data_IF_255281254863
#
_entry.id   IF_255281254863
#
_cell.length_a   1.000
_cell.length_b   1.000
_cell.length_c   1.000
_cell.angle_alpha   90.00
_cell.angle_beta   90.00
_cell.angle_gamma   90.00
#
_symmetry.space_group_name_H-M   'P 1'
#
loop_
_entity.id
_entity.type
_entity.pdbx_description
1 polymer ?
#
# COMPACT_ATOMS: atom_id res chain seq x y z
N UNK A 1 6.38 4.96 -51.56
CA UNK A 1 4.99 5.07 -51.33
C UNK A 1 5.07 4.69 -49.98
N UNK A 2 5.50 5.08 -48.78
CA UNK A 2 5.27 6.94 -48.58
C UNK A 2 4.28 6.83 -47.47
N UNK A 3 4.20 7.25 -46.33
CA UNK A 3 3.35 7.56 -45.49
C UNK A 3 3.08 6.90 -44.21
N UNK A 4 3.75 7.02 -43.34
CA UNK A 4 3.99 8.44 -42.13
C UNK A 4 3.17 9.01 -42.33
N UNK A 5 2.37 8.65 -40.99
CA UNK A 5 1.64 9.64 -40.48
C UNK A 5 2.79 9.47 -38.97
N UNK A 6 2.95 11.08 -38.66
CA UNK A 6 3.59 11.42 -37.42
C UNK A 6 3.10 12.92 -36.73
N UNK A 7 3.18 12.66 -35.63
CA UNK A 7 2.57 13.62 -34.57
C UNK A 7 3.75 13.20 -33.63
N UNK A 8 4.14 15.08 -33.50
CA UNK A 8 5.32 15.26 -32.84
C UNK A 8 5.47 16.75 -31.98
N UNK A 9 5.45 16.25 -30.47
CA UNK A 9 5.89 17.73 -29.51
C UNK A 9 4.19 17.22 -28.88
N UNK A 10 4.41 18.06 -27.21
CA UNK A 10 5.28 19.03 -26.82
C UNK A 10 6.35 18.69 -25.58
N UNK A 11 7.41 18.74 -25.64
CA UNK A 11 8.53 19.12 -24.21
C UNK A 11 7.67 19.81 -23.20
N UNK A 12 7.94 19.97 -22.27
CA UNK A 12 8.10 20.97 -21.28
C UNK A 12 8.13 20.49 -19.80
N UNK A 13 9.29 20.71 -19.69
CA UNK A 13 10.45 20.21 -18.33
C UNK A 13 9.54 22.25 -17.02
N UNK A 14 9.20 21.85 -16.44
CA UNK A 14 8.75 22.80 -14.91
C UNK A 14 8.98 21.98 -14.29
N UNK A 15 9.98 23.07 -12.92
CA UNK A 15 10.48 22.17 -11.78
C UNK A 15 9.26 21.99 -10.91
N UNK A 16 9.65 20.82 -10.09
CA UNK A 16 9.40 21.03 -8.33
C UNK A 16 9.33 21.83 -7.82
N UNK A 17 8.18 22.82 -7.82
CA UNK A 17 8.15 23.93 -6.56
C UNK A 17 6.58 24.45 -5.94
N UNK A 18 6.38 23.63 -5.15
CA UNK A 18 4.89 24.09 -4.34
C UNK A 18 5.25 23.55 -2.97
N UNK A 19 5.12 24.32 -1.49
CA UNK A 19 5.20 25.00 -1.26
C UNK A 19 4.99 24.77 0.48
N UNK A 20 5.83 25.48 1.00
CA UNK A 20 5.33 25.48 2.72
C UNK A 20 4.24 26.26 2.69
N UNK A 21 2.94 25.23 3.16
CA UNK A 21 2.11 25.85 4.05
C UNK A 21 1.78 27.13 5.25
N UNK A 22 2.67 27.98 5.04
CA UNK A 22 2.93 28.59 6.10
C UNK A 22 3.26 30.55 5.60
N UNK A 23 1.90 30.86 5.56
CA UNK A 23 1.39 32.29 5.82
C UNK A 23 0.03 32.54 5.73
N UNK A 24 -0.63 32.84 6.56
CA UNK A 24 -2.21 33.46 6.32
C UNK A 24 -2.24 34.64 6.50
N UNK A 25 -2.26 35.72 5.41
CA UNK A 25 -2.57 36.91 4.99
C UNK A 25 -3.67 37.74 6.17
N UNK A 26 -3.59 38.19 6.65
CA UNK A 26 -4.33 39.35 7.40
C UNK A 26 -5.44 40.32 6.57
N UNK A 27 -6.51 39.55 6.69
CA UNK A 27 -7.34 41.17 5.65
C UNK A 27 -7.37 42.44 6.47
N UNK A 28 -6.77 43.60 5.78
CA UNK A 28 -7.43 44.71 6.49
C UNK A 28 -8.24 45.44 5.86
N UNK A 29 -9.12 46.48 6.88
CA UNK A 29 -10.14 46.89 6.99
C UNK A 29 -10.69 47.85 5.66
N UNK A 30 -11.48 47.12 4.48
CA UNK A 30 -11.52 47.76 3.12
C UNK A 30 -12.83 48.57 3.25
N UNK A 31 -13.50 49.43 3.74
CA UNK A 31 -14.42 49.97 3.09
C UNK A 31 -14.85 50.42 1.93
N UNK A 32 -15.45 49.66 1.27
CA UNK A 32 -16.74 49.81 0.19
C UNK A 32 -17.82 49.56 -0.40
N UNK A 33 -18.62 50.54 -0.23
CA UNK A 33 -19.91 50.85 -0.32
C UNK A 33 -20.60 50.78 -1.60
N UNK A 34 -21.26 50.57 -2.17
CA UNK A 34 -22.47 50.10 -3.10
C UNK A 34 -23.00 49.76 -3.35
N UNK A 35 -24.04 50.17 -4.12
CA UNK A 35 -25.62 49.70 -4.05
C UNK A 35 -25.87 48.44 -4.93
N UNK A 36 -26.73 47.11 -4.66
CA UNK A 36 -27.12 46.53 -5.52
C UNK A 36 -27.90 45.11 -4.65
N UNK A 37 -29.38 45.19 -3.84
CA UNK A 37 -29.83 44.29 -3.10
C UNK A 37 -30.42 43.25 -3.81
N UNK A 38 -29.17 42.01 -4.75
CA UNK A 38 -29.94 40.97 -4.21
C UNK A 38 -29.58 40.85 -3.31
N UNK A 39 -30.84 40.07 -2.34
CA UNK A 39 -30.40 39.07 -0.94
C UNK A 39 -29.98 37.65 -1.48
N UNK A 40 -28.47 38.00 -1.85
CA UNK A 40 -27.54 36.86 -1.73
C UNK A 40 -28.05 36.17 -0.25
N UNK A 41 -28.97 35.15 0.16
CA UNK A 41 -29.27 34.46 0.95
C UNK A 41 -28.07 34.05 1.98
N UNK A 42 -27.03 34.04 2.91
CA UNK A 42 -26.34 34.37 3.83
C UNK A 42 -25.34 33.14 3.76
N UNK A 43 -24.78 32.74 2.60
CA UNK A 43 -23.93 31.55 2.32
C UNK A 43 -22.86 31.68 3.10
N UNK A 44 -22.16 32.88 3.90
CA UNK A 44 -20.87 32.90 4.45
C UNK A 44 -21.42 32.69 6.28
N UNK A 45 -22.65 33.02 6.75
CA UNK A 45 -23.22 32.56 7.37
C UNK A 45 -23.46 30.88 7.38
N UNK A 46 -23.96 30.34 6.71
CA UNK A 46 -24.13 28.81 6.27
C UNK A 46 -22.75 28.21 6.55
N UNK A 47 -21.87 28.62 5.85
CA UNK A 47 -20.30 28.50 5.62
C UNK A 47 -19.58 27.84 6.98
N UNK A 48 -19.66 28.91 7.89
CA UNK A 48 -19.49 29.21 8.90
C UNK A 48 -19.95 28.34 10.19
N UNK A 49 -21.50 27.53 9.84
CA UNK A 49 -21.79 26.64 10.63
C UNK A 49 -21.23 25.24 9.76
N UNK A 50 -21.33 25.27 8.73
CA UNK A 50 -20.62 24.04 8.18
C UNK A 50 -19.34 23.87 8.65
N UNK A 51 -18.35 25.07 8.23
CA UNK A 51 -16.93 24.84 8.96
C UNK A 51 -17.04 24.32 10.67
N UNK A 52 -17.76 24.99 11.26
CA UNK A 52 -18.10 24.93 12.54
C UNK A 52 -18.25 23.23 12.66
N UNK A 53 -19.28 22.74 12.27
CA UNK A 53 -19.28 21.37 11.96
C UNK A 53 -18.44 20.54 12.10
N UNK A 54 -17.78 20.64 10.27
CA UNK A 54 -16.43 19.97 9.92
C UNK A 54 -15.96 19.74 11.08
N UNK A 55 -14.97 20.89 11.85
CA UNK A 55 -14.00 20.80 12.49
C UNK A 55 -14.49 20.15 13.87
N UNK A 56 -15.99 19.99 14.74
CA UNK A 56 -16.18 19.11 15.19
C UNK A 56 -16.41 17.61 15.16
N UNK A 57 -16.55 17.22 13.63
CA UNK A 57 -16.50 15.86 13.63
C UNK A 57 -14.79 15.39 12.92
N UNK A 58 -14.32 16.21 12.53
CA UNK A 58 -12.93 15.76 12.18
C UNK A 58 -11.93 15.42 13.26
N UNK A 59 -11.19 14.28 13.10
CA UNK A 59 -10.27 13.83 13.68
C UNK A 59 -9.20 15.14 14.12
N UNK A 60 -8.57 14.52 15.40
CA UNK A 60 -7.34 15.57 15.78
C UNK A 60 -6.30 14.94 15.16
N UNK A 61 -5.36 15.84 15.03
CA UNK A 61 -4.02 15.59 14.38
C UNK A 61 -3.39 14.39 14.95
N UNK A 62 -3.18 14.37 16.59
CA UNK A 62 -3.05 13.09 16.83
C UNK A 62 -3.28 12.20 16.12
N UNK A 63 -4.45 11.71 16.50
CA UNK A 63 -5.26 10.56 16.01
C UNK A 63 -4.62 10.16 14.52
N UNK A 64 -4.67 11.21 13.31
CA UNK A 64 -4.21 11.11 12.16
C UNK A 64 -2.77 10.90 12.25
N UNK A 65 -2.41 11.22 12.54
CA UNK A 65 -0.66 10.68 12.84
C UNK A 65 -0.36 8.89 13.29
N UNK A 66 -1.50 8.92 14.20
CA UNK A 66 -1.68 7.34 14.78
C UNK A 66 -2.02 6.39 13.55
N UNK A 67 -3.49 6.82 12.94
CA UNK A 67 -3.31 6.75 11.78
C UNK A 67 -2.54 6.27 10.64
N UNK A 68 -1.60 7.45 10.42
CA UNK A 68 -0.78 7.09 9.30
C UNK A 68 0.87 5.98 9.76
N UNK A 69 0.70 5.62 11.08
CA UNK A 69 1.72 5.28 12.20
C UNK A 69 1.29 3.78 11.75
N UNK A 70 0.10 3.47 12.15
CA UNK A 70 -0.04 1.92 11.99
C UNK A 70 -0.32 1.72 10.76
N UNK A 71 -1.05 2.36 9.91
CA UNK A 71 -0.81 1.62 8.11
C UNK A 71 0.56 1.83 7.51
N UNK A 72 1.32 2.47 8.21
CA UNK A 72 2.40 2.60 7.60
C UNK A 72 3.83 1.38 7.97
N UNK A 73 2.87 1.69 9.00
CA UNK A 73 3.49 0.00 10.07
C UNK A 73 3.50 -1.26 9.02
N UNK A 74 1.82 -1.55 8.93
CA UNK A 74 1.48 -2.80 8.44
C UNK A 74 1.57 -3.14 6.92
N UNK A 75 1.95 -1.80 6.40
CA UNK A 75 2.33 -1.77 5.01
C UNK A 75 3.70 -2.11 4.78
N UNK A 76 4.29 -1.75 5.53
CA UNK A 76 6.20 -2.14 5.72
C UNK A 76 5.94 -3.52 6.52
N UNK A 77 5.63 -4.26 7.23
CA UNK A 77 5.31 -5.50 7.42
C UNK A 77 4.82 -6.62 6.83
N UNK A 78 3.92 -6.40 6.16
CA UNK A 78 3.15 -6.67 4.90
C UNK A 78 3.89 -6.75 3.36
N UNK A 79 4.73 -5.77 3.33
CA UNK A 79 6.03 -6.05 2.56
C UNK A 79 7.17 -7.21 3.04
N UNK A 80 7.71 -6.99 4.47
CA UNK A 80 8.39 -7.93 4.73
C UNK A 80 8.09 -9.39 4.98
N UNK A 81 6.68 -9.70 5.25
CA UNK A 81 5.71 -10.81 4.89
C UNK A 81 6.28 -11.22 3.45
N UNK A 82 5.61 -10.63 2.51
CA UNK A 82 5.91 -10.20 1.15
C UNK A 82 7.51 -11.05 0.38
N UNK A 83 8.65 -10.19 0.99
CA UNK A 83 9.67 -10.71 0.72
C UNK A 83 10.08 -11.87 1.84
N UNK A 84 9.80 -12.29 2.86
CA UNK A 84 9.90 -13.69 2.72
C UNK A 84 9.51 -14.87 2.40
N UNK A 85 7.78 -14.68 2.08
CA UNK A 85 7.27 -15.68 1.03
C UNK A 85 8.07 -15.64 -0.91
N UNK A 86 8.21 -14.70 -0.87
CA UNK A 86 8.87 -14.48 -1.91
C UNK A 86 10.32 -15.06 -2.18
N UNK A 87 11.39 -15.22 -1.13
CA UNK A 87 12.37 -16.25 -0.51
C UNK A 87 12.53 -17.73 -1.27
N UNK A 88 12.95 -17.83 -2.13
CA UNK A 88 12.73 -19.43 -2.15
C UNK A 88 13.31 -19.36 -1.15
N UNK A 89 13.25 -21.33 -1.03
CA UNK A 89 14.03 -22.17 0.09
C UNK A 89 15.38 -22.47 -1.08
N UNK A 90 16.24 -21.74 -0.90
CA UNK A 90 17.65 -21.93 -1.44
C UNK A 90 18.36 -22.56 -0.54
N UNK A 91 18.39 -23.90 -1.09
CA UNK A 91 19.30 -24.98 -1.06
C UNK A 91 20.07 -25.28 0.15
N UNK A 92 19.91 -26.40 1.31
CA UNK A 92 20.60 -27.18 1.71
C UNK A 92 21.67 -27.09 1.17
N UNK A 93 23.21 -26.84 1.90
CA UNK A 93 24.71 -27.23 1.36
C UNK A 93 24.75 -28.90 1.28
N UNK A 94 24.36 -29.31 0.49
CA UNK A 94 24.72 -30.95 0.47
C UNK A 94 26.04 -31.14 -0.04
N UNK A 95 27.12 -30.55 0.22
CA UNK A 95 28.41 -31.67 -0.24
C UNK A 95 29.27 -32.33 0.38
N UNK A 96 28.98 -33.38 0.44
CA UNK A 96 30.25 -34.33 0.85
C UNK A 96 31.38 -34.64 0.32
N UNK A 97 32.19 -35.08 1.10
CA UNK A 97 33.53 -35.41 0.05
C UNK A 97 33.75 -34.21 -0.96
N UNK A 98 35.49 -33.63 -0.42
CA UNK A 98 36.73 -33.91 -0.23
C UNK A 98 37.72 -33.55 -1.45
N UNK A 99 39.06 -33.29 -0.81
CA UNK A 99 39.94 -33.62 0.67
C UNK A 99 41.27 -32.02 0.12
N UNK A 100 41.86 -32.17 1.41
CA UNK A 100 43.27 -31.45 1.35
C UNK A 100 43.93 -31.65 -0.14
N UNK A 101 44.45 -29.95 -0.60
CA UNK A 101 46.15 -29.73 -0.55
C UNK A 101 46.63 -28.55 -0.50
N UNK A 102 47.78 -28.11 0.59
CA UNK A 102 48.64 -26.58 0.22
C UNK A 102 49.56 -26.76 -0.61
N UNK A 103 50.51 -26.13 -0.91
CA UNK A 103 51.13 -24.90 -0.74
C UNK A 103 51.61 -23.90 -1.58
N UNK A 104 51.66 -22.90 -0.80
CA UNK A 104 52.23 -21.65 -1.58
C UNK A 104 54.04 -21.66 -1.35
N UNK A 105 54.76 -20.73 -2.12
CA UNK A 105 54.68 -19.46 -2.12
C UNK A 105 54.96 -18.17 -3.06
N UNK A 106 56.19 -17.28 -2.94
CA UNK A 106 56.86 -16.29 -2.26
C UNK A 106 57.28 -15.25 -2.92
N UNK A 107 56.93 -14.25 -2.10
CA UNK A 107 57.52 -12.69 -2.41
C UNK A 107 56.68 -12.05 -3.55
N UNK A 108 56.68 -10.81 -3.54
CA UNK A 108 58.06 -9.38 -3.09
C UNK A 108 56.92 -8.20 -2.89
N UNK A 109 57.09 -7.03 -1.94
CA UNK A 109 56.69 -6.19 -1.76
C UNK A 109 57.09 -4.87 -3.00
N UNK A 110 55.97 -4.06 -3.14
CA UNK A 110 56.87 -2.73 -3.27
C UNK A 110 55.49 -1.34 -3.53
N UNK A 111 55.09 -0.29 -3.32
CA UNK A 111 54.74 0.62 -3.58
C UNK A 111 54.54 1.40 -4.74
N UNK A 112 53.45 1.96 -5.37
CA UNK A 112 52.76 3.25 -5.08
C UNK A 112 51.47 3.68 -5.63
N UNK A 113 50.75 4.05 -5.08
CA UNK A 113 50.11 5.23 -5.61
C UNK A 113 48.60 5.23 -6.55
N UNK A 114 47.45 5.59 -6.29
CA UNK A 114 46.60 6.50 -7.13
C UNK A 114 45.90 6.04 -8.44
N UNK A 115 44.43 6.48 -7.73
CA UNK A 115 43.39 6.11 -8.68
C UNK A 115 42.74 5.52 -9.63
N UNK A 116 41.49 5.14 -9.25
CA UNK A 116 40.36 4.14 -10.29
C UNK A 116 39.71 5.01 -11.12
N UNK A 117 39.77 4.68 -12.64
CA UNK A 117 38.84 4.96 -13.92
C UNK A 117 38.30 3.75 -14.26
N UNK A 118 36.64 4.15 -14.31
CA UNK A 118 36.16 3.25 -15.00
C UNK A 118 35.03 1.80 -15.00
N UNK A 119 33.80 1.35 -14.99
CA UNK A 119 33.48 0.09 -15.10
C UNK A 119 32.28 -0.83 -14.25
N UNK A 120 31.28 -0.12 -14.68
CA UNK A 120 30.19 -1.06 -14.45
C UNK A 120 29.93 -2.24 -14.38
N UNK A 121 29.17 -2.03 -13.05
CA UNK A 121 28.13 -3.41 -12.49
C UNK A 121 26.86 -2.46 -11.79
N UNK A 122 25.74 -2.17 -12.79
CA UNK A 122 24.53 -1.36 -12.01
C UNK A 122 23.33 -2.64 -11.83
N UNK A 123 22.78 -2.56 -11.00
CA UNK A 123 21.42 -2.63 -10.76
C UNK A 123 20.63 -2.36 -9.31
N UNK A 124 20.69 -1.43 -9.00
CA UNK A 124 20.08 -0.65 -7.49
C UNK A 124 18.80 -0.34 -8.09
N UNK A 125 18.50 -0.75 -8.96
CA UNK A 125 16.85 -0.49 -9.21
C UNK A 125 15.80 -0.63 -8.22
N UNK A 126 15.80 0.52 -7.62
CA UNK A 126 14.21 1.17 -6.96
C UNK A 126 13.35 1.15 -7.97
N UNK A 127 12.74 0.66 -7.99
CA UNK A 127 11.57 0.96 -9.05
C UNK A 127 11.70 -0.24 -10.22
N UNK A 128 11.50 -1.25 -10.16
CA UNK A 128 11.31 -2.20 -11.49
C UNK A 128 9.93 -2.67 -11.47
N UNK A 129 9.53 -2.35 -11.85
CA UNK A 129 7.65 -2.94 -12.55
C UNK A 129 7.72 -3.98 -13.27
N UNK A 130 8.11 -5.35 -12.81
CA UNK A 130 8.16 -6.76 -13.27
C UNK A 130 8.16 -7.73 -12.63
N UNK A 131 7.31 -7.72 -11.54
CA UNK A 131 6.75 -8.89 -10.43
C UNK A 131 6.65 -10.50 -11.59
N UNK A 132 7.42 -10.68 -12.04
CA UNK A 132 6.59 -12.26 -12.65
C UNK A 132 7.11 -13.75 -11.70
N UNK A 133 7.56 -13.33 -9.65
CA UNK A 133 7.75 -14.47 -9.21
C UNK A 133 6.96 -14.12 -7.63
N UNK A 134 6.14 -13.02 -7.41
CA UNK A 134 5.82 -12.39 -6.44
C UNK A 134 4.48 -13.22 -5.90
N UNK A 135 4.32 -13.80 -4.51
CA UNK A 135 3.19 -14.13 -4.26
C UNK A 135 2.38 -13.31 -3.59
N UNK A 136 2.48 -12.57 -3.37
CA UNK A 136 1.84 -10.89 -2.75
C UNK A 136 2.56 -9.61 -3.78
N UNK A 137 1.32 -9.18 -4.72
CA UNK A 137 1.63 -8.47 -5.58
C UNK A 137 1.50 -7.07 -5.17
N UNK A 138 1.10 -6.80 -3.77
CA UNK A 138 0.86 -5.06 -3.09
C UNK A 138 -0.12 -5.03 -2.02
N UNK A 139 0.02 -4.20 -1.51
CA UNK A 139 -0.95 -3.25 -0.70
C UNK A 139 -1.34 -2.40 -1.03
N UNK A 140 -2.91 -2.10 -0.89
CA UNK A 140 -3.42 -0.90 -1.07
C UNK A 140 -4.11 -0.57 -0.36
N UNK A 141 -4.35 0.78 0.25
CA UNK A 141 -5.49 1.46 0.22
C UNK A 141 -6.43 2.20 -0.09
N UNK A 142 -7.84 1.38 0.97
CA UNK A 142 -8.93 1.48 0.28
C UNK A 142 -9.96 2.21 1.36
N UNK A 143 -11.24 2.07 1.38
CA UNK A 143 -12.10 2.71 2.73
C UNK A 143 -12.05 4.17 2.56
N UNK A 144 -12.04 4.81 4.30
CA UNK A 144 -12.31 6.31 4.61
C UNK A 144 -10.55 6.38 4.34
N UNK A 145 -9.53 5.56 4.47
CA UNK A 145 -8.38 6.35 4.00
C UNK A 145 -7.76 6.68 3.01
N UNK A 146 -8.09 5.96 1.90
CA UNK A 146 -8.05 6.59 0.85
C UNK A 146 -8.56 7.28 0.38
N UNK A 147 -9.76 7.93 1.02
CA UNK A 147 -10.76 8.95 0.43
C UNK A 147 -10.52 10.75 1.58
N UNK A 148 -9.31 10.14 2.74
CA UNK A 148 -9.45 11.47 3.59
C UNK A 148 -10.75 11.89 4.37
N UNK A 149 -11.90 10.77 4.60
CA UNK A 149 -13.22 10.75 5.06
C UNK A 149 -13.32 10.04 6.40
N UNK A 150 -11.86 10.03 6.85
CA UNK A 150 -12.16 9.83 8.53
C UNK A 150 -12.90 11.02 9.34
N UNK A 151 -13.68 10.39 10.31
CA UNK A 151 -14.42 11.22 11.06
C UNK A 151 -14.11 10.90 12.58
N UNK A 152 -13.98 11.98 13.24
CA UNK A 152 -14.03 11.51 15.23
C UNK A 152 -14.88 10.38 15.30
N UNK A 153 -14.35 9.17 16.51
CA UNK A 153 -15.04 8.24 16.98
C UNK A 153 -15.35 7.32 15.84
N UNK A 154 -15.31 7.27 14.47
CA UNK A 154 -15.16 6.19 13.64
C UNK A 154 -14.02 6.01 12.92
N UNK A 155 -13.29 5.27 13.34
CA UNK A 155 -11.42 4.89 12.79
C UNK A 155 -11.22 3.72 12.53
N UNK A 156 -12.75 3.04 11.96
CA UNK A 156 -11.97 1.60 11.13
C UNK A 156 -11.65 2.23 10.23
N UNK A 157 -10.55 1.61 8.96
CA UNK A 157 -9.26 1.08 8.11
C UNK A 157 -9.57 0.47 7.64
N UNK A 158 -9.22 0.31 6.60
CA UNK A 158 -9.39 -0.54 5.29
C UNK A 158 -8.28 -0.47 4.46
N UNK A 159 -7.35 -1.37 4.19
CA UNK A 159 -6.27 -2.15 3.18
C UNK A 159 -6.95 -3.14 2.06
N UNK A 160 -6.42 -3.18 1.20
CA UNK A 160 -6.64 -4.50 0.54
C UNK A 160 -5.18 -5.14 0.66
N UNK A 161 -5.06 -6.49 0.14
CA UNK A 161 -3.49 -7.35 -0.34
C UNK A 161 -4.11 -7.73 -1.56
N UNK A 162 -3.28 -7.23 -2.49
CA UNK A 162 -3.53 -8.02 -4.06
C UNK A 162 -2.21 -9.54 -3.87
N UNK A 163 -2.71 -10.58 -3.93
CA UNK A 163 -2.53 -11.84 -4.47
C UNK A 163 -2.60 -12.23 -6.05
N UNK A 164 -1.25 -12.70 -6.15
CA UNK A 164 -1.25 -13.33 -7.75
C UNK A 164 -2.04 -14.53 -7.89
N UNK A 165 -2.06 -15.43 -6.92
CA UNK A 165 -3.16 -16.27 -7.44
C UNK A 165 -4.62 -16.51 -6.48
N UNK A 166 -5.65 -16.99 -6.34
CA UNK A 166 -6.91 -17.01 -5.73
C UNK A 166 -6.57 -17.10 -4.21
N UNK A 167 -6.60 -16.02 -3.01
CA UNK A 167 -6.16 -16.36 -1.95
C UNK A 167 -6.88 -17.93 -1.25
N UNK A 168 -6.15 -18.28 -0.01
CA UNK A 168 -6.67 -19.30 0.65
C UNK A 168 -6.61 -19.44 1.55
N UNK A 169 -6.81 -19.98 3.01
CA UNK A 169 -6.96 -20.20 4.01
C UNK A 169 -5.30 -19.95 4.48
N UNK A 170 -5.09 -21.23 4.15
CA UNK A 170 -3.56 -21.57 4.36
C UNK A 170 -2.89 -19.82 4.37
N UNK A 171 -3.25 -19.19 2.95
CA UNK A 171 -2.64 -17.88 2.99
C UNK A 171 -2.76 -16.72 4.26
N UNK A 172 -3.84 -16.61 4.18
CA UNK A 172 -4.51 -15.88 5.37
C UNK A 172 -3.37 -16.06 6.90
N UNK A 173 -3.75 -17.61 7.17
CA UNK A 173 -3.28 -17.88 8.42
C UNK A 173 -1.27 -17.90 8.76
N UNK A 174 -0.80 -18.06 7.20
CA UNK A 174 0.32 -17.55 7.37
C UNK A 174 0.71 -16.12 7.41
N UNK A 175 0.16 -15.63 6.54
CA UNK A 175 -0.01 -13.73 7.13
C UNK A 175 0.33 -13.34 8.27
N UNK A 176 -1.48 -14.13 8.72
CA UNK A 176 -1.44 -13.37 10.45
C UNK A 176 -0.56 -13.97 11.47
N UNK A 177 0.74 -15.08 10.81
CA UNK A 177 1.19 -15.57 12.07
C UNK A 177 2.19 -15.16 11.80
N UNK A 178 2.61 -14.48 10.38
CA UNK A 178 4.19 -13.72 10.55
C UNK A 178 3.86 -12.20 10.79
N UNK A 179 2.79 -11.91 10.35
CA UNK A 179 2.49 -10.17 10.98
C UNK A 179 2.86 -9.51 12.15
N UNK A 180 2.58 -10.19 13.02
CA UNK A 180 3.08 -9.89 14.41
C UNK A 180 4.41 -9.14 14.44
N UNK A 181 5.27 -10.49 14.21
CA UNK A 181 6.73 -10.80 14.14
C UNK A 181 7.35 -9.87 13.41
N UNK A 182 6.39 -8.82 12.47
CA UNK A 182 7.11 -8.21 11.25
C UNK A 182 6.81 -6.72 12.47
N UNK A 183 5.25 -6.57 12.80
CA UNK A 183 5.05 -5.09 13.43
C UNK A 183 6.04 -5.06 14.52
N UNK A 184 6.32 -6.04 15.32
CA UNK A 184 7.36 -5.99 16.97
C UNK A 184 8.81 -5.64 16.55
N UNK A 185 9.06 -5.24 15.60
CA UNK A 185 10.38 -5.44 14.69
C UNK A 185 10.32 -3.88 14.21
N UNK A 186 9.18 -3.33 13.85
CA UNK A 186 9.16 -2.21 13.22
C UNK A 186 8.58 -1.06 14.09
N UNK A 187 8.07 -0.84 15.53
CA UNK A 187 7.12 -0.71 16.33
C UNK A 187 6.95 -1.00 17.56
N UNK A 188 7.22 -0.27 18.47
CA UNK A 188 7.30 -0.62 20.04
C UNK A 188 5.95 -0.92 20.37
N UNK A 189 5.11 -0.51 19.72
CA UNK A 189 3.80 -0.40 20.01
C UNK A 189 3.24 -1.80 19.89
N UNK A 190 2.09 -2.16 21.11
CA UNK A 190 1.08 -3.17 20.94
C UNK A 190 0.13 -3.42 20.02
N UNK A 191 -0.03 -4.06 19.32
CA UNK A 191 -1.32 -4.80 18.39
C UNK A 191 -1.71 -5.86 18.23
N UNK A 192 -3.02 -6.11 18.54
CA UNK A 192 -3.55 -6.78 18.49
C UNK A 192 -4.20 -7.94 16.99
N UNK A 193 -3.58 -8.64 16.37
CA UNK A 193 -3.91 -9.16 15.34
C UNK A 193 -4.69 -10.81 15.35
N UNK A 194 -5.74 -10.47 14.64
CA UNK A 194 -7.00 -11.77 14.50
C UNK A 194 -7.22 -12.06 13.25
N UNK A 195 -6.97 -13.51 12.62
CA UNK A 195 -7.25 -13.25 11.04
C UNK A 195 -8.96 -13.89 11.06
N UNK A 196 -9.53 -13.41 10.66
CA UNK A 196 -11.32 -14.10 10.15
C UNK A 196 -11.28 -14.25 9.07
N UNK A 197 -11.19 -15.79 8.96
CA UNK A 197 -11.31 -17.20 8.45
C UNK A 197 -12.60 -15.96 7.40
N UNK A 198 -13.99 -16.13 8.02
CA UNK A 198 -15.52 -16.05 7.31
C UNK A 198 -15.18 -14.38 6.31
N UNK A 199 -14.32 -14.08 6.56
CA UNK A 199 -14.45 -12.53 6.31
C UNK A 199 -13.28 -12.13 5.16
N UNK A 200 -12.34 -13.12 5.05
CA UNK A 200 -11.14 -13.38 3.91
C UNK A 200 -10.01 -12.16 4.80
N UNK A 201 -10.29 -11.98 6.07
CA UNK A 201 -9.43 -10.82 6.10
C UNK A 201 -8.75 -11.14 7.29
N UNK A 202 -7.67 -9.95 7.90
CA UNK A 202 -7.10 -9.85 8.77
C UNK A 202 -7.31 -8.39 9.25
N UNK A 203 -7.58 -8.36 10.99
CA UNK A 203 -8.25 -7.81 11.38
C UNK A 203 -7.52 -7.42 12.87
N UNK A 204 -6.53 -5.96 12.61
CA UNK A 204 -5.50 -5.62 13.34
C UNK A 204 -5.96 -4.47 14.46
N UNK A 205 -5.79 -4.34 15.57
CA UNK A 205 -6.48 -3.45 16.68
C UNK A 205 -5.18 -2.58 17.39
N UNK A 206 -5.25 -1.30 17.19
CA UNK A 206 -4.21 -0.51 18.14
C UNK A 206 -4.94 -1.04 19.86
N UNK A 207 -3.87 -0.70 20.69
CA UNK A 207 -4.25 -0.80 22.12
C UNK A 207 -4.41 0.94 22.87
N UNK A 208 -3.29 1.71 21.83
CA UNK A 208 -3.39 2.87 22.25
C UNK A 208 -4.66 3.51 21.91
N UNK A 209 -4.68 4.47 22.57
CA UNK A 209 -5.83 5.23 22.02
C UNK A 209 -5.21 6.53 20.89
N UNK A 210 -6.10 6.72 20.22
CA UNK A 210 -7.50 6.19 19.76
C UNK A 210 -7.63 4.98 19.36
N UNK A 211 -8.84 3.99 19.50
CA UNK A 211 -8.73 2.93 19.55
C UNK A 211 -8.53 2.75 17.98
N UNK A 212 -7.49 2.34 17.02
CA UNK A 212 -7.54 2.24 15.73
C UNK A 212 -8.05 0.84 15.25
N UNK A 213 -8.80 0.57 14.23
CA UNK A 213 -9.14 -0.65 13.68
C UNK A 213 -8.86 -0.88 12.30
N UNK A 214 -7.82 -1.98 12.22
CA UNK A 214 -7.53 -1.94 10.43
C UNK A 214 -7.68 -3.43 10.05
N UNK A 215 -8.49 -3.10 8.85
CA UNK A 215 -8.87 -4.61 8.03
C UNK A 215 -8.48 -4.90 7.00
N UNK A 216 -7.36 -5.84 6.93
CA UNK A 216 -6.44 -6.40 5.72
C UNK A 216 -7.22 -7.30 4.87
N UNK A 217 -8.00 -6.92 3.76
CA UNK A 217 -9.11 -7.80 2.84
C UNK A 217 -7.79 -8.38 1.90
N UNK A 218 -7.79 -9.70 1.47
CA UNK A 218 -6.75 -10.32 0.68
C UNK A 218 -7.89 -10.46 -0.26
N UNK A 219 -7.24 -10.38 -1.26
CA UNK A 219 -7.89 -10.59 -2.73
C UNK A 219 -7.30 -10.48 -3.92
N UNK A 220 -7.55 -11.30 -5.12
CA UNK A 220 -6.97 -11.41 -6.41
C UNK A 220 -7.41 -10.82 -7.69
N UNK A 221 -6.67 -10.38 -8.43
CA UNK A 221 -7.45 -10.14 -9.88
C UNK A 221 -7.83 -11.16 -11.15
N UNK A 222 -7.55 -12.41 -10.54
CA UNK A 222 -7.80 -13.62 -11.31
C UNK A 222 -9.54 -13.59 -10.56
N UNK A 223 -9.88 -13.21 -9.55
CA UNK A 223 -11.63 -12.91 -9.01
C UNK A 223 -11.92 -12.62 -10.14
N UNK A 224 -13.15 -12.42 -10.93
CA UNK A 224 -13.25 -11.77 -11.67
C UNK A 224 -15.01 -11.94 -11.06
N UNK A 225 -16.15 -10.76 -11.78
CA UNK A 225 -17.12 -11.08 -11.56
C UNK A 225 -18.24 -11.89 -12.56
N UNK A 226 -17.30 -11.98 -12.91
CA UNK A 226 -17.97 -13.59 -14.16
C UNK A 226 -18.63 -14.91 -13.74
N UNK A 227 -19.92 -14.62 -12.68
CA UNK A 227 -20.35 -15.25 -11.91
C UNK A 227 -22.08 -15.51 -12.52
N UNK A 228 -22.04 -15.13 -13.47
CA UNK A 228 -23.31 -15.03 -13.56
C UNK A 228 -23.82 -16.09 -14.91
N UNK A 229 -22.90 -16.63 -15.68
CA UNK A 229 -23.63 -18.11 -16.68
C UNK A 229 -23.30 -19.18 -16.28
N UNK A 230 -24.61 -19.58 -15.91
CA UNK A 230 -25.39 -21.07 -15.21
C UNK A 230 -25.13 -21.94 -16.17
N UNK A 231 -23.84 -22.26 -17.23
CA UNK A 231 -24.18 -22.79 -18.43
C UNK A 231 -22.71 -22.85 -18.99
N UNK A 232 -21.87 -22.97 -17.85
CA UNK A 232 -19.88 -23.76 -18.24
C UNK A 232 -20.05 -24.50 -16.88
N UNK A 233 -20.60 -25.37 -16.61
CA UNK A 233 -20.44 -25.85 -15.64
C UNK A 233 -19.45 -27.42 -15.69
N UNK A 234 -19.01 -27.53 -17.26
CA UNK A 234 -18.31 -28.72 -17.89
C UNK A 234 -17.13 -28.34 -18.01
N UNK A 235 -15.93 -29.31 -17.40
CA UNK A 235 -15.04 -30.14 -17.92
C UNK A 235 -13.16 -29.00 -17.37
N UNK A 236 -13.64 -28.41 -16.32
CA UNK A 236 -12.17 -28.34 -15.66
C UNK A 236 -12.35 -28.05 -14.13
N UNK A 237 -13.11 -28.92 -13.67
CA UNK A 237 -13.29 -29.04 -12.12
C UNK A 237 -12.37 -30.28 -12.13
N UNK A 238 -11.05 -30.02 -12.06
CA UNK A 238 -10.57 -30.89 -11.24
C UNK A 238 -8.97 -29.78 -10.87
N UNK A 239 -8.93 -30.31 -9.69
CA UNK A 239 -8.17 -29.69 -8.19
C UNK A 239 -7.80 -27.90 -7.94
N UNK A 240 -9.48 -27.37 -8.40
CA UNK A 240 -9.79 -26.15 -7.30
C UNK A 240 -9.44 -26.85 -5.71
N UNK A 241 -8.57 -26.03 -5.29
CA UNK A 241 -7.97 -26.30 -3.65
C UNK A 241 -9.76 -26.28 -3.14
N UNK A 242 -10.27 -26.76 -1.77
CA UNK A 242 -11.44 -26.35 -1.05
C UNK A 242 -10.73 -25.44 0.02
N UNK A 243 -10.08 -24.88 0.01
CA UNK A 243 -9.30 -23.77 0.67
C UNK A 243 -9.46 -22.55 0.41
N UNK A 244 -9.79 -21.77 -0.42
CA UNK A 244 -10.15 -21.17 -0.93
C UNK A 244 -10.97 -20.08 -0.58
N UNK A 245 -10.79 -18.36 -0.30
CA UNK A 245 -11.36 -17.51 0.70
C UNK A 245 -12.60 -17.15 0.32
N UNK A 246 -13.81 -16.69 0.39
CA UNK A 246 -15.22 -16.42 0.26
C UNK A 246 -14.98 -15.65 -1.35
N UNK A 247 -15.38 -16.18 -1.90
CA UNK A 247 -15.62 -15.13 -3.48
C UNK A 247 -15.91 -14.09 -3.21
N UNK A 248 -17.23 -14.25 -2.73
CA UNK A 248 -18.26 -12.79 -2.33
C UNK A 248 -17.00 -11.26 -1.75
N UNK A 249 -16.17 -11.65 -0.51
CA UNK A 249 -15.62 -11.22 -0.03
C UNK A 249 -14.72 -10.30 -0.94
N UNK A 250 -13.86 -11.39 -1.57
CA UNK A 250 -12.73 -10.98 -2.77
C UNK A 250 -13.03 -9.99 -3.61
N UNK A 251 -14.59 -9.95 -4.34
CA UNK A 251 -15.35 -9.66 -5.13
C UNK A 251 -15.92 -7.88 -4.79
N UNK A 252 -15.69 -8.01 -2.93
CA UNK A 252 -16.29 -6.96 -2.69
C UNK A 252 -15.30 -5.68 -2.34
N UNK A 253 -13.69 -6.48 -1.83
CA UNK A 253 -12.39 -6.17 -1.72
C UNK A 253 -12.12 -5.43 -3.09
N UNK A 254 -12.35 -5.96 -4.43
CA UNK A 254 -11.84 -5.49 -5.95
C UNK A 254 -13.12 -4.18 -6.19
N UNK A 255 -14.22 -4.64 -5.64
CA UNK A 255 -14.94 -2.86 -5.60
C UNK A 255 -14.66 -1.96 -4.64
N UNK A 256 -14.23 -2.14 -3.62
CA UNK A 256 -13.40 -1.06 -3.11
C UNK A 256 -12.07 -0.31 -3.84
N UNK A 257 -11.66 -1.30 -4.31
CA UNK A 257 -10.31 -1.12 -5.02
C UNK A 257 -10.95 -0.08 -6.30
N UNK A 258 -11.40 -0.31 -6.73
CA UNK A 258 -12.20 0.03 -8.14
C UNK A 258 -12.74 1.69 -7.40
N UNK A 259 -13.28 1.92 -6.65
CA UNK A 259 -14.09 2.71 -5.95
C UNK A 259 -13.35 3.66 -5.00
N UNK A 260 -11.54 3.44 -4.89
CA UNK A 260 -10.56 4.19 -4.03
C UNK A 260 -9.76 4.70 -5.57
N UNK A 261 -9.71 3.97 -6.29
CA UNK A 261 -9.07 4.35 -7.51
C UNK A 261 -9.87 5.79 -8.64
N UNK A 262 -11.33 5.57 -8.49
CA UNK A 262 -12.21 6.75 -8.98
C UNK A 262 -12.50 7.95 -8.07
N UNK A 263 -11.62 7.81 -6.84
CA UNK A 263 -12.06 8.83 -5.58
C UNK A 263 -10.85 9.90 -6.10
N UNK A 264 -9.61 9.00 -6.43
CA UNK A 264 -8.36 9.92 -6.58
C UNK A 264 -8.51 10.64 -7.80
#
# INVERSE_FOLDING_TARGET
VVSLCKEEKQTRSRGQSLMVLSHMPVPETGLCALKGQRSIRSFGNDDRHVMAKHSTIYPSSEALEAVQSLVSTVECALKHVSDWMDQPQAEQPNQSSGQEDKPEPSADESAEESTNEGGSSTSSSSSTSGGDGRVLCGVMRVGLVAKGLLIKDDMDLELVLMCREKPTHTLLRTVCENLPLQIEKLAEEKYEVESSIPEGAILIRGTAEPKLRLKVTLTSPLIREDGETPEQESAVEASEPSDLLDRQRCLVALASLRHAKWFQ
#
